data_IF_477924803607
#
_entry.id   IF_477924803607
#
_cell.length_a   1.000
_cell.length_b   1.000
_cell.length_c   1.000
_cell.angle_alpha   90.00
_cell.angle_beta   90.00
_cell.angle_gamma   90.00
#
_symmetry.space_group_name_H-M   'P 1'
#
loop_
_entity.id
_entity.type
_entity.pdbx_description
1 polymer ?
#
# COMPACT_ATOMS: atom_id res chain seq x y z
N UNK A 1 23.67 27.82 -0.97
CA UNK A 1 22.38 27.35 -1.68
C UNK A 1 20.89 26.75 -0.65
N UNK A 2 20.49 27.80 -0.85
CA UNK A 2 19.50 27.36 0.11
C UNK A 2 18.87 26.33 -0.29
N UNK A 3 18.14 25.14 0.27
CA UNK A 3 17.25 24.02 -0.24
C UNK A 3 16.37 24.66 -0.20
N UNK A 4 15.75 24.98 -1.49
CA UNK A 4 13.86 24.81 -1.71
C UNK A 4 13.69 24.19 -0.99
N UNK A 5 12.55 24.44 -0.28
CA UNK A 5 11.43 23.51 0.24
C UNK A 5 10.73 22.77 -0.91
N UNK A 6 10.70 21.69 -1.08
CA UNK A 6 9.44 20.99 -1.82
C UNK A 6 8.10 21.28 -1.58
N UNK A 7 7.65 22.33 -2.32
CA UNK A 7 5.86 22.71 -2.03
C UNK A 7 5.04 21.45 -2.06
N UNK A 8 4.63 21.63 -0.91
CA UNK A 8 3.58 20.55 -0.46
C UNK A 8 1.97 21.09 -0.34
N UNK A 9 0.91 20.97 -0.62
CA UNK A 9 -0.02 21.23 -0.12
C UNK A 9 -1.07 19.88 0.17
N UNK A 10 -2.38 20.21 1.19
CA UNK A 10 -3.82 19.59 1.55
C UNK A 10 -4.63 19.33 0.69
N UNK A 11 -4.25 18.18 -0.33
CA UNK A 11 -5.72 17.82 -1.50
C UNK A 11 -7.34 17.69 -0.56
N UNK A 12 -7.21 16.43 -0.18
CA UNK A 12 -8.07 15.60 1.02
C UNK A 12 -7.69 16.10 2.48
N UNK A 13 -9.16 16.00 3.18
CA UNK A 13 -9.20 16.04 4.50
C UNK A 13 -9.97 15.01 5.23
N UNK A 14 -10.10 14.48 5.86
CA UNK A 14 -11.34 14.16 6.94
C UNK A 14 -10.93 13.90 8.26
N UNK A 15 -11.99 14.04 9.30
CA UNK A 15 -12.32 13.41 10.56
C UNK A 15 -12.43 12.45 10.25
N UNK A 16 -13.19 11.97 10.16
CA UNK A 16 -13.56 10.47 9.57
C UNK A 16 -13.87 10.13 7.96
N UNK A 17 -13.87 9.13 7.68
CA UNK A 17 -14.13 8.80 6.37
C UNK A 17 -15.84 8.59 6.24
N UNK A 18 -16.73 8.73 5.20
CA UNK A 18 -18.18 9.12 4.63
C UNK A 18 -18.01 8.15 3.47
N UNK A 19 -19.62 7.87 3.16
CA UNK A 19 -19.65 7.54 1.62
C UNK A 19 -21.02 8.12 1.00
N UNK A 20 -21.37 8.19 -0.67
CA UNK A 20 -21.74 8.18 -1.15
C UNK A 20 -23.08 7.24 -1.13
N UNK A 21 -23.85 7.20 0.13
CA UNK A 21 -24.99 5.95 0.23
C UNK A 21 -26.12 5.76 -0.68
N UNK A 22 -26.28 4.44 -1.29
CA UNK A 22 -27.37 4.81 -2.57
C UNK A 22 -28.73 4.99 -1.98
N UNK A 23 -29.07 5.14 -0.33
CA UNK A 23 -30.20 5.17 0.33
C UNK A 23 -30.03 5.62 1.66
N UNK A 24 -31.10 6.19 2.66
CA UNK A 24 -30.99 6.87 3.55
C UNK A 24 -30.74 5.79 5.09
N UNK A 25 -31.68 4.67 5.19
CA UNK A 25 -31.18 3.47 5.76
C UNK A 25 -29.86 3.16 6.04
N UNK A 26 -29.51 3.28 5.04
CA UNK A 26 -28.03 2.44 4.90
C UNK A 26 -27.34 3.50 5.53
N UNK A 27 -27.19 5.14 5.21
CA UNK A 27 -26.51 6.22 5.85
C UNK A 27 -26.72 5.90 7.38
N UNK A 28 -27.99 5.98 7.84
CA UNK A 28 -28.63 6.45 9.15
C UNK A 28 -28.16 4.66 9.87
N UNK A 29 -27.93 3.78 9.77
CA UNK A 29 -27.38 2.48 10.18
C UNK A 29 -25.73 2.90 10.41
N UNK A 30 -25.17 3.53 9.02
CA UNK A 30 -23.59 3.94 9.09
C UNK A 30 -23.53 4.75 10.31
N UNK A 31 -24.52 5.54 10.38
CA UNK A 31 -24.01 6.70 11.61
C UNK A 31 -24.19 6.15 12.90
N UNK A 32 -25.40 5.71 12.93
CA UNK A 32 -26.15 4.94 14.47
C UNK A 32 -25.39 4.21 14.79
N UNK A 33 -24.56 3.16 14.18
CA UNK A 33 -23.45 2.23 14.66
C UNK A 33 -22.00 2.74 14.47
N UNK A 34 -21.88 3.81 14.13
CA UNK A 34 -20.57 4.50 13.99
C UNK A 34 -19.57 3.33 13.24
N UNK A 35 -20.09 2.80 12.52
CA UNK A 35 -18.75 2.06 11.63
C UNK A 35 -17.77 3.04 11.20
N UNK A 36 -17.60 3.99 10.75
CA UNK A 36 -16.32 4.98 10.65
C UNK A 36 -15.85 4.83 11.59
N UNK A 37 -15.88 4.36 12.65
CA UNK A 37 -14.09 3.88 13.75
C UNK A 37 -13.51 3.02 13.08
N UNK A 38 -14.27 1.71 12.05
CA UNK A 38 -13.48 0.87 11.76
C UNK A 38 -12.61 1.36 10.41
N UNK A 39 -12.93 2.80 10.00
CA UNK A 39 -12.62 2.86 8.43
C UNK A 39 -11.52 3.62 8.11
N UNK A 40 -10.42 2.74 8.29
CA UNK A 40 -9.39 3.49 8.19
C UNK A 40 -8.55 3.25 6.62
N UNK A 41 -8.00 4.07 5.75
CA UNK A 41 -7.72 4.43 4.41
C UNK A 41 -6.37 3.80 4.29
N UNK A 42 -6.00 3.15 3.46
CA UNK A 42 -4.89 2.30 3.30
C UNK A 42 -3.84 2.97 1.96
N UNK A 43 -4.77 2.21 0.99
CA UNK A 43 -4.03 2.41 -0.85
C UNK A 43 -4.55 3.69 -1.21
N UNK A 44 -3.74 5.00 -1.49
CA UNK A 44 -4.57 6.18 -2.60
C UNK A 44 -3.38 5.88 -3.96
N UNK A 45 -4.84 6.19 -5.02
CA UNK A 45 -4.04 6.14 -6.58
C UNK A 45 -4.63 7.35 -7.27
N UNK A 46 -4.22 7.79 -8.32
CA UNK A 46 -4.52 8.76 -8.99
C UNK A 46 -4.34 8.48 -10.27
N UNK A 47 -5.18 8.39 -11.13
CA UNK A 47 -5.74 7.99 -12.72
C UNK A 47 -4.93 8.67 -13.76
N UNK A 48 -4.32 8.58 -15.12
CA UNK A 48 -4.07 9.68 -16.06
C UNK A 48 -5.55 10.60 -16.33
N UNK A 49 -6.68 10.35 -15.96
CA UNK A 49 -7.50 11.82 -16.11
C UNK A 49 -7.70 12.93 -14.92
N UNK A 50 -6.86 12.24 -13.74
CA UNK A 50 -6.82 12.88 -12.63
C UNK A 50 -8.16 12.58 -11.36
N UNK A 51 -8.47 11.37 -11.52
CA UNK A 51 -9.52 10.75 -10.61
C UNK A 51 -8.90 9.84 -10.07
N UNK A 52 -9.46 10.65 -7.99
CA UNK A 52 -8.75 9.75 -7.35
C UNK A 52 -9.40 8.80 -6.62
N UNK A 53 -8.34 8.00 -6.19
CA UNK A 53 -9.14 6.61 -5.72
C UNK A 53 -8.94 6.42 -4.32
N UNK A 54 -9.81 5.52 -3.37
CA UNK A 54 -8.96 5.23 -2.03
C UNK A 54 -9.28 3.88 -1.51
N UNK A 55 -8.47 2.82 -1.67
CA UNK A 55 -8.87 1.62 -0.61
C UNK A 55 -9.40 1.57 1.17
N UNK A 56 -9.90 0.94 0.99
CA UNK A 56 -10.11 0.93 2.62
C UNK A 56 -10.44 -0.52 2.89
N UNK A 57 -9.44 -0.88 3.70
CA UNK A 57 -9.31 -2.39 3.81
C UNK A 57 -10.54 -3.12 4.94
N UNK A 58 -11.47 -3.90 4.69
CA UNK A 58 -12.45 -4.63 5.60
C UNK A 58 -11.98 -5.13 6.76
N UNK A 59 -10.96 -4.09 7.28
CA UNK A 59 -10.67 -4.71 8.99
C UNK A 59 -11.45 -4.62 10.34
N UNK A 60 -12.28 -3.55 9.94
CA UNK A 60 -13.73 -3.92 11.07
C UNK A 60 -14.91 -4.22 9.76
N UNK A 61 -16.12 -4.38 11.02
CA UNK A 61 -17.66 -3.79 10.07
C UNK A 61 -17.96 -2.76 10.06
N UNK A 62 -18.84 -2.67 8.87
CA UNK A 62 -19.48 -2.12 8.29
C UNK A 62 -18.91 -1.44 7.26
N UNK A 63 -17.90 -1.61 7.13
CA UNK A 63 -16.91 -0.64 5.63
C UNK A 63 -18.14 -1.21 4.43
N UNK A 64 -18.62 -0.12 3.83
CA UNK A 64 -19.29 -0.58 2.51
C UNK A 64 -18.67 -1.17 1.60
N UNK A 65 -17.27 -0.15 1.42
CA UNK A 65 -16.87 -0.70 -0.31
C UNK A 65 -15.60 -0.73 0.25
N UNK A 66 -14.65 -1.46 -0.42
CA UNK A 66 -12.82 -1.34 -0.41
C UNK A 66 -12.19 -1.06 -0.69
N UNK A 67 -12.64 -0.15 -2.16
CA UNK A 67 -12.41 0.47 -3.26
C UNK A 67 -13.00 1.30 -3.10
N UNK A 68 -12.77 2.73 -3.32
CA UNK A 68 -13.33 3.84 -3.54
C UNK A 68 -13.06 4.93 -4.86
N UNK A 69 -13.91 5.45 -5.59
CA UNK A 69 -13.67 6.74 -5.92
C UNK A 69 -13.87 8.34 -5.15
N UNK A 70 -13.01 9.32 -4.87
CA UNK A 70 -13.02 10.29 -4.17
C UNK A 70 -14.25 11.38 -4.80
N UNK A 71 -14.89 11.85 -4.29
CA UNK A 71 -15.63 12.86 -5.12
C UNK A 71 -16.47 13.84 -4.27
N UNK A 72 -16.89 15.08 -4.92
CA UNK A 72 -16.56 16.30 -3.91
C UNK A 72 -18.00 16.79 -3.61
N UNK A 73 -18.67 16.92 -3.01
CA UNK A 73 -20.40 16.90 -2.41
C UNK A 73 -20.48 18.56 -1.69
N UNK A 74 -20.87 19.21 -1.88
CA UNK A 74 -21.03 20.32 -0.81
C UNK A 74 -19.82 20.90 -0.43
N UNK A 75 -18.47 20.53 -1.07
CA UNK A 75 -16.79 21.02 -0.31
C UNK A 75 -16.98 19.83 0.33
N UNK A 76 -17.08 18.96 0.66
CA UNK A 76 -16.72 17.97 1.72
C UNK A 76 -16.03 16.70 0.56
N UNK A 77 -15.02 15.95 0.30
CA UNK A 77 -14.66 14.84 0.09
C UNK A 77 -15.13 13.63 0.33
N UNK A 78 -16.05 13.01 -0.72
CA UNK A 78 -16.72 11.21 -0.14
C UNK A 78 -16.60 10.08 -1.05
N UNK A 79 -16.54 9.15 0.21
CA UNK A 79 -16.43 8.54 -1.15
C UNK A 79 -17.27 7.51 -1.95
N UNK A 80 -17.08 7.33 -3.00
CA UNK A 80 -18.51 6.16 -4.50
C UNK A 80 -17.72 5.30 -4.19
N UNK A 81 -18.47 3.75 -3.89
CA UNK A 81 -18.05 2.33 -3.63
C UNK A 81 -17.37 2.43 -5.63
N UNK A 82 -16.60 1.88 -5.79
CA UNK A 82 -16.18 1.00 -6.92
C UNK A 82 -15.25 0.08 -6.88
N UNK A 83 -15.51 -0.39 -8.28
CA UNK A 83 -16.09 -0.43 -9.70
C UNK A 83 -17.53 -0.08 -9.53
N UNK A 84 -18.46 -0.71 -8.77
CA UNK A 84 -20.06 -0.72 -8.61
C UNK A 84 -20.11 -1.92 -7.14
N UNK A 85 -21.77 -2.07 -7.07
CA UNK A 85 -22.15 -2.55 -6.14
C UNK A 85 -22.36 -4.03 -6.09
N UNK A 86 -22.18 -4.47 -6.96
CA UNK A 86 -21.94 -5.86 -7.21
C UNK A 86 -20.44 -6.48 -7.07
N UNK A 87 -19.45 -5.72 -7.25
CA UNK A 87 -18.08 -6.04 -7.04
C UNK A 87 -17.38 -5.65 -5.55
N UNK A 88 -18.47 -5.48 -4.82
CA UNK A 88 -18.43 -5.00 -3.45
C UNK A 88 -18.91 -5.85 -2.65
N UNK A 89 -19.62 -6.89 -3.19
CA UNK A 89 -20.50 -7.95 -2.24
C UNK A 89 -19.07 -8.71 -1.78
N UNK A 90 -19.65 -8.90 -0.01
CA UNK A 90 -19.03 -9.94 0.72
C UNK A 90 -18.97 -11.17 0.51
N UNK A 91 -18.05 -12.01 0.24
CA UNK A 91 -18.14 -13.34 0.34
C UNK A 91 -18.44 -13.71 -0.98
N UNK A 92 -18.35 -12.63 -2.00
CA UNK A 92 -18.28 -13.29 -3.51
C UNK A 92 -17.25 -13.44 -3.86
N UNK A 93 -16.82 -14.73 -4.29
CA UNK A 93 -15.49 -15.00 -4.71
C UNK A 93 -15.21 -14.21 -5.85
N UNK A 94 -16.07 -14.06 -6.69
CA UNK A 94 -16.30 -12.79 -8.11
C UNK A 94 -16.08 -11.34 -7.54
N UNK A 95 -15.98 -11.17 -6.38
CA UNK A 95 -16.21 -9.82 -5.93
C UNK A 95 -14.95 -9.22 -4.95
N UNK A 96 -14.46 -7.92 -4.48
CA UNK A 96 -13.69 -7.42 -4.03
C UNK A 96 -13.81 -7.88 -2.59
N UNK A 97 -13.14 -8.69 -1.20
CA UNK A 97 -13.28 -8.79 -0.42
C UNK A 97 -12.66 -7.32 0.77
N UNK A 98 -11.33 -7.31 0.46
CA UNK A 98 -10.56 -6.48 1.35
C UNK A 98 -9.38 -5.79 0.30
N UNK A 99 -9.40 -5.34 -0.26
CA UNK A 99 -8.01 -4.79 -0.64
C UNK A 99 -7.41 -3.69 0.45
N UNK A 100 -6.32 -3.50 0.01
CA UNK A 100 -5.18 -2.78 0.87
C UNK A 100 -4.37 -2.13 0.08
N UNK A 101 -3.48 -2.77 -0.89
CA UNK A 101 -2.24 -2.09 -1.79
C UNK A 101 -3.14 -2.71 -2.78
N UNK A 102 -2.74 -1.78 -4.31
CA UNK A 102 -3.03 -2.23 -5.12
C UNK A 102 -2.16 -1.05 -5.98
N UNK A 103 -2.17 -0.75 -7.53
CA UNK A 103 -1.47 -0.30 -8.36
C UNK A 103 -2.34 0.16 -9.65
N UNK A 104 -2.07 1.32 -10.43
CA UNK A 104 -2.31 1.42 -11.51
C UNK A 104 -2.00 1.54 -12.71
N UNK A 105 -1.75 0.76 -13.18
CA UNK A 105 -0.78 0.85 -14.06
C UNK A 105 -0.82 1.68 -16.10
N UNK A 106 0.09 1.59 -16.58
CA UNK A 106 0.01 2.68 -17.53
C UNK A 106 -0.67 2.51 -18.42
N UNK A 107 -1.56 1.42 -18.78
CA UNK A 107 -2.24 0.85 -19.74
C UNK A 107 -3.81 1.23 -19.33
N UNK A 108 -3.88 2.01 -17.84
CA UNK A 108 -4.89 2.20 -17.18
C UNK A 108 -5.78 1.30 -16.90
N UNK A 109 -5.43 0.18 -16.44
CA UNK A 109 -5.71 -1.09 -15.71
C UNK A 109 -5.16 -0.62 -14.14
N UNK A 110 -6.28 -1.37 -13.71
CA UNK A 110 -6.26 -1.24 -12.06
C UNK A 110 -5.90 -2.56 -11.62
N UNK A 111 -4.89 -2.79 -10.88
CA UNK A 111 -4.53 -4.43 -10.17
C UNK A 111 -5.06 -4.05 -8.55
N UNK A 112 -5.83 -4.74 -8.24
CA UNK A 112 -6.50 -4.56 -7.23
C UNK A 112 -6.05 -5.93 -5.99
N UNK A 113 -5.00 -5.66 -4.99
CA UNK A 113 -4.75 -6.83 -4.32
C UNK A 113 -5.59 -6.69 -3.18
N UNK A 114 -6.03 -8.30 -3.71
CA UNK A 114 -7.58 -8.85 -2.28
C UNK A 114 -7.05 -9.48 -1.33
N UNK A 115 -6.74 -8.92 -0.22
CA UNK A 115 -6.64 -10.25 0.80
C UNK A 115 -7.02 -11.30 1.23
N UNK A 116 -8.62 -11.02 1.11
CA UNK A 116 -9.93 -12.15 1.17
C UNK A 116 -10.17 -12.20 3.11
N UNK A 117 -9.16 -11.01 3.26
CA UNK A 117 -9.78 -11.59 5.11
C UNK A 117 -11.08 -9.96 5.13
N UNK A 118 -11.45 -10.98 6.32
CA UNK A 118 -12.80 -9.50 5.88
C UNK A 118 -12.94 -9.70 8.05
N UNK A 119 -13.11 -8.75 8.91
CA UNK A 119 -13.15 -8.07 9.81
C UNK A 119 -12.00 -9.32 10.58
N UNK A 120 -10.85 -9.85 10.40
CA UNK A 120 -9.68 -10.32 11.10
C UNK A 120 -9.89 -11.36 10.97
N UNK A 121 -11.10 -12.47 10.05
CA UNK A 121 -11.37 -13.77 9.41
C UNK A 121 -10.65 -14.29 9.09
N UNK A 122 -10.01 -15.17 9.37
CA UNK A 122 -9.57 -16.34 8.40
C UNK A 122 -9.53 -16.22 6.55
N UNK A 123 -9.18 -16.45 5.83
CA UNK A 123 -9.01 -15.81 4.37
C UNK A 123 -10.16 -17.37 4.12
N UNK A 124 -10.87 -17.70 2.97
CA UNK A 124 -11.63 -18.70 2.53
C UNK A 124 -11.39 -18.75 1.01
N UNK A 125 -11.16 -20.27 0.82
CA UNK A 125 -10.24 -20.55 -0.67
C UNK A 125 -11.37 -19.34 -2.08
N UNK A 126 -11.05 -18.54 -2.72
CA UNK A 126 -11.22 -17.65 -3.85
C UNK A 126 -11.12 -16.47 -2.96
N UNK A 127 -11.43 -16.45 -1.89
CA UNK A 127 -11.16 -14.75 -1.88
C UNK A 127 -9.72 -13.81 -1.65
N UNK A 128 -9.11 -14.40 -1.53
CA UNK A 128 -7.39 -13.96 -2.00
C UNK A 128 -7.33 -13.71 -2.81
N UNK A 129 -6.69 -12.71 -3.90
CA UNK A 129 -6.63 -13.22 -5.03
C UNK A 129 -6.10 -11.16 -5.76
N UNK A 130 -5.85 -11.75 -7.41
CA UNK A 130 -5.68 -10.19 -7.72
C UNK A 130 -6.57 -9.50 -8.55
N UNK A 131 -7.61 -8.58 -8.87
CA UNK A 131 -8.41 -8.30 -9.95
C UNK A 131 -7.79 -7.26 -10.29
N UNK A 132 -7.94 -7.23 -11.94
CA UNK A 132 -7.64 -6.52 -12.71
C UNK A 132 -8.49 -6.12 -13.60
N UNK A 133 -8.95 -4.70 -13.67
CA UNK A 133 -9.78 -4.10 -14.26
C UNK A 133 -9.58 -2.75 -15.13
N UNK A 134 -10.09 -2.76 -16.26
CA UNK A 134 -10.16 -1.15 -17.12
C UNK A 134 -10.72 -0.42 -16.33
N UNK A 135 -10.05 0.80 -16.41
CA UNK A 135 -10.70 1.91 -15.79
C UNK A 135 -10.91 2.92 -16.87
N UNK A 136 -10.78 2.54 -18.32
CA UNK A 136 -11.25 3.61 -19.80
C UNK A 136 -12.38 2.68 -19.79
N UNK A 137 -12.95 1.46 -19.70
CA UNK A 137 -14.28 1.16 -19.86
C UNK A 137 -14.91 0.49 -19.09
N UNK A 138 -14.27 0.47 -17.96
CA UNK A 138 -14.76 0.02 -16.46
C UNK A 138 -15.28 -1.49 -16.59
N UNK A 139 -14.63 -2.16 -17.01
CA UNK A 139 -14.64 -3.91 -17.32
C UNK A 139 -14.05 -4.90 -16.30
N UNK A 140 -14.09 -5.43 -16.02
CA UNK A 140 -13.46 -6.65 -15.60
C UNK A 140 -12.05 -7.14 -16.66
N UNK A 141 -10.62 -7.07 -16.43
CA UNK A 141 -10.03 -7.85 -17.20
C UNK A 141 -9.60 -9.22 -16.75
N UNK A 142 -9.32 -9.50 -15.60
CA UNK A 142 -8.78 -10.72 -15.15
C UNK A 142 -9.19 -11.03 -13.64
N UNK A 143 -9.55 -12.38 -13.12
CA UNK A 143 -9.32 -12.63 -11.85
C UNK A 143 -8.03 -13.52 -11.47
N UNK A 144 -6.96 -13.24 -10.49
CA UNK A 144 -5.41 -14.49 -10.60
C UNK A 144 -5.51 -14.61 -9.21
N UNK A 145 -6.96 -16.17 -8.30
CA UNK A 145 -6.59 -16.75 -7.54
C UNK A 145 -4.83 -17.12 -6.70
N UNK A 146 -4.80 -16.31 -6.41
CA UNK A 146 -3.32 -16.99 -5.03
C UNK A 146 -3.74 -17.74 -4.46
N UNK A 147 -3.25 -18.73 -4.38
CA UNK A 147 -3.78 -19.86 -3.43
C UNK A 147 -2.89 -20.29 -2.45
N UNK A 148 -3.38 -21.27 -1.51
CA UNK A 148 -3.14 -21.00 0.13
C UNK A 148 -1.37 -21.38 0.29
N UNK A 149 -1.37 -22.19 -0.96
CA UNK A 149 0.27 -22.92 -0.63
C UNK A 149 1.51 -21.67 -1.54
N UNK A 150 1.01 -20.45 -1.80
CA UNK A 150 1.43 -19.44 -2.35
C UNK A 150 1.67 -18.42 -0.65
N UNK A 151 0.49 -18.10 -0.51
CA UNK A 151 0.21 -17.49 0.53
C UNK A 151 -1.17 -18.03 1.50
N UNK A 152 -0.50 -17.83 3.02
CA UNK A 152 -1.32 -18.77 3.62
C UNK A 152 -2.57 -17.97 4.18
N UNK A 153 -3.76 -18.49 4.09
CA UNK A 153 -5.15 -17.62 4.01
C UNK A 153 -5.03 -17.62 6.09
N UNK A 154 -4.03 -18.27 7.04
CA UNK A 154 -3.90 -18.15 8.23
C UNK A 154 -2.60 -17.36 8.79
N UNK A 155 -1.99 -16.70 7.56
CA UNK A 155 -0.38 -16.28 7.86
C UNK A 155 -0.25 -15.09 6.84
N UNK A 156 -0.86 -14.96 5.73
CA UNK A 156 -0.44 -14.04 4.71
C UNK A 156 -1.15 -12.84 5.29
N UNK A 157 -0.27 -11.77 4.80
CA UNK A 157 -0.77 -10.08 4.78
C UNK A 157 -0.49 -9.32 3.53
N UNK A 158 -0.66 -9.65 2.56
CA UNK A 158 -0.61 -8.86 1.34
C UNK A 158 -0.57 -7.79 1.67
N UNK A 159 0.08 -7.25 1.57
CA UNK A 159 0.50 -5.64 1.62
C UNK A 159 0.32 -4.81 -0.15
N UNK A 160 1.36 -4.65 -0.74
CA UNK A 160 1.73 -3.74 -1.82
C UNK A 160 2.09 -4.56 -2.85
N UNK A 161 1.89 -4.54 -4.38
CA UNK A 161 2.20 -5.04 -5.19
C UNK A 161 2.72 -3.72 -6.99
N UNK A 162 3.56 -4.57 -7.35
CA UNK A 162 4.05 -3.67 -8.52
C UNK A 162 4.33 -4.08 -9.79
N UNK A 163 3.80 -3.48 -10.61
CA UNK A 163 3.73 -3.81 -12.02
C UNK A 163 4.64 -4.14 -13.01
N UNK A 164 4.83 -5.07 -13.75
CA UNK A 164 6.25 -4.95 -14.58
C UNK A 164 5.45 -5.52 -16.03
N UNK A 165 4.61 -4.81 -16.56
CA UNK A 165 4.12 -4.93 -18.03
C UNK A 165 5.11 -5.05 -19.28
N UNK A 166 6.53 -4.31 -19.10
CA UNK A 166 7.66 -4.86 -19.71
C UNK A 166 8.52 -6.18 -19.74
N UNK A 167 8.35 -6.67 -18.60
CA UNK A 167 8.74 -8.41 -18.38
C UNK A 167 7.74 -9.53 -18.61
N UNK A 168 6.42 -8.53 -18.24
CA UNK A 168 5.37 -9.51 -18.12
C UNK A 168 5.17 -10.08 -16.35
N UNK A 169 5.27 -9.39 -15.75
CA UNK A 169 5.37 -9.93 -14.34
C UNK A 169 5.07 -8.39 -13.16
N UNK A 170 4.08 -9.31 -11.98
CA UNK A 170 3.78 -8.91 -11.03
C UNK A 170 4.29 -9.05 -9.78
N UNK A 171 5.08 -8.50 -8.73
CA UNK A 171 5.50 -8.13 -7.14
C UNK A 171 4.88 -7.78 -6.25
N UNK A 172 4.76 -8.78 -5.40
CA UNK A 172 3.84 -8.75 -3.77
C UNK A 172 4.67 -9.02 -2.56
N UNK A 173 4.27 -8.16 -2.11
CA UNK A 173 5.02 -7.60 -0.53
C UNK A 173 4.04 -8.46 0.35
N UNK A 174 4.02 -9.30 1.56
CA UNK A 174 3.42 -10.38 1.99
C UNK A 174 4.22 -9.84 3.30
N UNK A 175 3.37 -9.34 4.31
CA UNK A 175 3.70 -8.98 5.39
C UNK A 175 3.37 -9.83 6.47
N UNK A 176 2.60 -10.91 6.47
CA UNK A 176 2.91 -12.40 7.26
C UNK A 176 2.80 -12.14 9.17
N UNK A 177 1.45 -11.21 9.07
CA UNK A 177 1.30 -10.72 10.55
C UNK A 177 0.51 -11.43 11.13
N UNK A 178 -0.19 -12.53 10.84
CA UNK A 178 -1.34 -13.09 11.66
C UNK A 178 -0.63 -14.52 12.53
N UNK A 179 0.60 -14.56 12.31
CA UNK A 179 1.43 -15.95 13.22
C UNK A 179 2.67 -14.75 13.89
N UNK A 180 3.19 -16.41 14.57
CA UNK A 180 4.34 -16.09 15.04
C UNK A 180 4.94 -17.64 15.57
N UNK A 181 5.83 -17.98 15.07
CA UNK A 181 6.35 -16.20 14.06
C UNK A 181 6.16 -15.92 13.06
N UNK A 182 6.39 -14.64 12.76
CA UNK A 182 5.51 -13.76 11.40
C UNK A 182 6.32 -14.82 10.19
N UNK A 183 5.21 -14.80 9.04
CA UNK A 183 5.58 -15.49 7.77
C UNK A 183 5.79 -14.52 6.76
N UNK A 184 6.63 -13.61 6.66
CA UNK A 184 6.76 -12.41 5.86
C UNK A 184 7.89 -12.89 4.61
N UNK A 185 7.23 -12.42 3.62
CA UNK A 185 8.19 -13.24 2.38
C UNK A 185 7.76 -12.17 0.64
N UNK A 186 8.14 -12.75 -0.05
CA UNK A 186 7.66 -11.60 -1.74
C UNK A 186 6.80 -12.95 -2.74
N UNK A 187 5.84 -12.53 -3.40
CA UNK A 187 5.31 -13.53 -4.13
C UNK A 187 5.39 -12.89 -5.65
N UNK A 188 5.80 -13.42 -6.68
CA UNK A 188 5.90 -13.27 -8.06
C UNK A 188 4.54 -14.03 -9.10
N UNK A 189 4.37 -13.12 -9.63
CA UNK A 189 3.26 -13.91 -10.54
C UNK A 189 3.91 -13.53 -11.95
N UNK A 190 3.64 -14.23 -12.79
CA UNK A 190 4.24 -14.30 -14.09
C UNK A 190 2.64 -13.77 -14.74
N UNK A 191 2.55 -13.40 -15.75
CA UNK A 191 1.34 -12.47 -16.40
C UNK A 191 0.92 -13.86 -17.47
N UNK A 192 2.57 -14.48 -18.38
CA UNK A 192 1.95 -15.09 -19.37
C UNK A 192 1.79 -16.50 -18.98
N UNK A 193 2.57 -17.32 -18.08
CA UNK A 193 2.69 -18.18 -17.79
C UNK A 193 1.28 -18.77 -16.53
N UNK A 194 1.00 -17.73 -16.07
CA UNK A 194 -0.14 -17.45 -14.63
C UNK A 194 0.01 -18.31 -13.65
N UNK A 195 1.62 -18.05 -13.70
CA UNK A 195 2.63 -18.95 -12.13
C UNK A 195 2.54 -17.88 -10.84
N UNK A 196 2.21 -18.70 -10.14
CA UNK A 196 2.52 -17.84 -8.98
C UNK A 196 3.89 -18.53 -8.10
N UNK A 197 4.61 -17.83 -7.93
CA UNK A 197 6.24 -18.32 -6.78
C UNK A 197 6.39 -17.69 -5.43
N UNK A 198 6.04 -17.74 -4.39
CA UNK A 198 6.60 -17.81 -3.08
C UNK A 198 8.08 -17.57 -3.49
N UNK A 199 9.07 -16.62 -2.57
CA UNK A 199 10.07 -16.38 -2.11
C UNK A 199 10.84 -15.47 -0.92
N UNK A 200 11.51 -15.68 -0.49
CA UNK A 200 12.13 -15.33 0.79
C UNK A 200 11.24 -15.72 2.14
N UNK A 201 10.45 -16.79 2.27
CA UNK A 201 9.71 -16.87 2.86
C UNK A 201 10.66 -16.78 4.08
N UNK A 202 9.82 -16.49 5.23
CA UNK A 202 10.71 -16.29 6.38
C UNK A 202 12.72 -15.11 6.53
N UNK A 203 12.74 -14.97 5.51
CA UNK A 203 14.05 -14.31 5.27
C UNK A 203 14.40 -13.10 6.25
N UNK A 204 15.59 -13.27 6.74
CA UNK A 204 15.76 -11.88 7.61
C UNK A 204 15.27 -10.99 6.86
N UNK A 205 15.44 -10.45 5.66
CA UNK A 205 14.95 -8.93 5.38
C UNK A 205 13.62 -8.75 5.03
N UNK A 206 12.03 -9.95 5.01
CA UNK A 206 10.85 -9.79 5.12
C UNK A 206 10.51 -9.77 6.50
N UNK A 207 10.95 -10.37 7.79
CA UNK A 207 10.62 -10.59 9.21
C UNK A 207 10.55 -9.04 9.72
N UNK A 208 10.11 -8.87 10.45
CA UNK A 208 10.10 -7.89 11.97
C UNK A 208 11.45 -8.13 12.58
N UNK A 209 12.09 -6.71 12.87
CA UNK A 209 13.16 -7.22 14.01
C UNK A 209 12.71 -7.96 15.09
N UNK A 210 13.42 -8.48 15.91
CA UNK A 210 12.90 -8.81 17.12
C UNK A 210 12.92 -8.15 18.19
N UNK A 211 11.83 -7.54 19.04
CA UNK A 211 11.91 -6.58 20.46
C UNK A 211 12.50 -4.91 19.96
N UNK A 212 11.96 -4.57 18.28
CA UNK A 212 12.12 -3.45 17.70
C UNK A 212 10.76 -2.33 18.10
N UNK A 213 11.17 -1.45 18.87
CA UNK A 213 10.11 -0.45 19.19
C UNK A 213 9.87 1.38 18.58
N UNK A 214 9.35 1.25 17.84
CA UNK A 214 9.24 2.86 17.59
C UNK A 214 7.82 3.58 18.01
N UNK A 215 8.06 4.97 17.65
CA UNK A 215 7.41 5.77 17.94
C UNK A 215 6.20 6.98 16.96
N UNK A 216 5.63 6.97 17.40
CA UNK A 216 4.83 8.29 15.61
C UNK A 216 4.29 9.38 16.25
N UNK A 217 5.38 9.76 16.02
CA UNK A 217 4.98 11.67 17.37
C UNK A 217 4.78 11.40 18.45
N UNK A 218 5.64 10.78 19.17
CA UNK A 218 6.39 10.23 20.43
C UNK A 218 5.06 9.01 21.39
N UNK A 219 4.37 8.78 20.36
CA UNK A 219 3.19 7.87 20.81
C UNK A 219 4.32 6.17 20.39
N UNK A 220 4.01 5.50 21.08
CA UNK A 220 3.96 4.01 21.37
C UNK A 220 3.03 3.34 20.33
N UNK A 221 2.85 2.53 19.43
CA UNK A 221 1.72 1.99 19.24
C UNK A 221 0.89 1.19 20.08
N UNK A 222 1.73 0.29 20.64
CA UNK A 222 1.03 -0.76 21.75
C UNK A 222 1.71 0.02 22.99
N UNK A 223 0.93 -0.14 24.05
CA UNK A 223 1.68 -0.11 25.41
C UNK A 223 2.51 -0.89 25.69
N UNK A 224 2.96 -2.07 25.40
CA UNK A 224 2.89 -3.23 26.26
C UNK A 224 3.73 -4.87 25.26
N UNK A 225 3.43 -4.25 23.82
CA UNK A 225 4.07 -5.37 23.29
C UNK A 225 4.69 -4.25 22.39
N UNK A 226 5.82 -4.92 20.67
CA UNK A 226 6.14 -4.48 19.57
C UNK A 226 4.91 -4.77 18.60
N UNK A 227 4.91 -3.53 17.77
CA UNK A 227 4.33 -3.98 16.36
C UNK A 227 5.01 -4.50 15.45
N UNK A 228 4.77 -5.58 15.24
CA UNK A 228 5.17 -6.72 14.36
C UNK A 228 4.60 -7.42 12.76
N UNK A 229 5.23 -6.25 11.88
CA UNK A 229 4.82 -6.47 10.39
C UNK A 229 5.73 -6.66 9.62
N UNK A 230 6.31 -7.54 8.72
CA UNK A 230 7.25 -7.73 7.67
C UNK A 230 7.27 -6.90 6.69
N UNK A 231 7.56 -7.58 5.57
CA UNK A 231 7.61 -7.36 4.39
C UNK A 231 6.59 -6.72 3.77
N UNK A 232 6.19 -5.07 3.91
CA UNK A 232 5.67 -4.56 4.10
C UNK A 232 5.88 -3.12 2.77
N UNK A 233 6.34 -2.13 2.59
CA UNK A 233 6.53 -1.25 1.30
C UNK A 233 7.24 -1.95 0.34
N UNK A 234 6.70 -2.42 -0.83
CA UNK A 234 7.89 -2.64 -2.39
C UNK A 234 7.91 -1.49 -3.25
N UNK A 235 8.82 -1.56 -4.38
CA UNK A 235 9.17 -0.66 -5.51
C UNK A 235 9.80 -1.20 -6.30
N UNK A 236 9.90 -1.22 -7.26
CA UNK A 236 10.59 -1.72 -8.53
C UNK A 236 11.19 -0.15 -9.32
N UNK A 237 12.10 -0.92 -9.46
CA UNK A 237 13.22 0.95 -10.16
C UNK A 237 12.67 0.84 -11.25
N UNK A 238 12.85 2.40 -12.14
CA UNK A 238 12.51 2.50 -13.53
C UNK A 238 13.11 1.76 -14.48
N UNK A 239 14.15 1.01 -14.64
CA UNK A 239 14.44 0.07 -15.53
C UNK A 239 14.02 -1.46 -15.49
N UNK A 240 13.01 -1.48 -14.15
CA UNK A 240 12.67 -3.10 -13.69
C UNK A 240 13.78 -3.97 -13.32
N UNK A 241 15.15 -3.47 -12.86
CA UNK A 241 16.13 -4.03 -13.19
C UNK A 241 16.05 -4.84 -11.71
N UNK A 242 15.63 -4.12 -10.88
CA UNK A 242 15.41 -4.32 -9.14
C UNK A 242 14.06 -4.09 -8.50
N UNK A 243 13.93 -4.99 -7.33
CA UNK A 243 13.11 -5.06 -6.77
C UNK A 243 13.61 -4.72 -5.45
N UNK A 244 13.09 -3.41 -5.07
CA UNK A 244 12.81 -3.05 -3.22
C UNK A 244 12.13 -3.85 -2.50
N UNK A 245 12.35 -3.42 -1.22
CA UNK A 245 11.50 -3.88 -0.13
C UNK A 245 12.06 -3.81 0.95
N UNK A 246 10.82 -3.25 1.83
CA UNK A 246 11.75 -3.35 3.61
C UNK A 246 10.50 -3.77 4.11
N UNK A 247 10.35 -4.65 5.66
CA UNK A 247 10.14 -4.66 6.57
C UNK A 247 9.67 -3.29 7.39
N UNK A 248 7.91 -3.46 7.88
CA UNK A 248 7.79 -2.03 8.63
C UNK A 248 8.37 -2.50 9.58
N UNK A 249 8.35 -2.96 10.57
CA UNK A 249 9.23 -3.53 11.99
C UNK A 249 10.47 -3.53 11.79
N UNK A 250 11.07 -2.66 10.86
CA UNK A 250 12.60 -2.50 10.48
C UNK A 250 12.97 -1.22 10.06
N UNK A 251 14.46 -0.73 9.60
CA UNK A 251 14.71 0.51 9.40
C UNK A 251 15.18 0.37 7.90
N UNK A 252 15.95 -0.82 7.58
CA UNK A 252 16.80 -1.35 6.66
C UNK A 252 15.96 -1.21 5.22
N UNK A 253 16.66 -0.87 4.37
CA UNK A 253 16.20 -1.13 3.02
C UNK A 253 16.75 -2.08 2.11
N UNK A 254 16.37 -3.50 1.28
CA UNK A 254 16.90 -4.56 0.73
C UNK A 254 16.16 -4.43 -0.55
N UNK A 255 17.28 -4.64 -1.35
CA UNK A 255 17.11 -5.14 -3.15
C UNK A 255 17.62 -6.40 -3.72
N UNK A 256 16.70 -6.54 -4.83
CA UNK A 256 17.69 -7.89 -5.45
C UNK A 256 17.18 -7.57 -6.96
N UNK A 257 18.09 -8.09 -7.92
CA UNK A 257 17.67 -8.46 -8.98
C UNK A 257 16.60 -9.03 -9.77
N UNK A 258 15.61 -8.63 -10.51
CA UNK A 258 14.79 -9.39 -10.66
C UNK A 258 14.41 -9.92 -11.89
N UNK A 259 15.64 -10.30 -12.23
CA UNK A 259 16.19 -11.36 -13.68
C UNK A 259 16.11 -12.89 -12.52
N UNK A 260 16.03 -12.68 -11.46
CA UNK A 260 16.77 -13.86 -10.12
C UNK A 260 15.33 -14.35 -9.72
N UNK A 261 14.19 -13.47 -9.84
CA UNK A 261 12.78 -13.69 -9.42
C UNK A 261 12.23 -14.40 -10.66
N UNK A 262 12.39 -13.74 -11.86
CA UNK A 262 11.50 -13.82 -13.09
C UNK A 262 11.65 -15.53 -13.88
N UNK A 263 13.59 -15.73 -13.39
CA UNK A 263 13.47 -16.94 -13.76
C UNK A 263 13.06 -17.78 -12.56
N UNK A 264 11.70 -18.76 -12.26
CA UNK A 264 11.61 -19.59 -11.69
C UNK A 264 12.12 -21.21 -11.65
N UNK A 265 13.10 -20.65 -12.52
CA UNK A 265 14.00 -22.08 -12.07
C UNK A 265 15.11 -22.11 -11.60
N UNK A 266 15.53 -20.65 -10.90
CA UNK A 266 16.41 -20.38 -9.84
C UNK A 266 16.17 -20.41 -8.48
N UNK A 267 17.46 -21.10 -8.21
CA UNK A 267 17.09 -22.20 -6.99
C UNK A 267 17.34 -20.86 -5.71
N UNK A 268 16.23 -20.85 -4.36
CA UNK A 268 15.70 -20.06 -3.65
C UNK A 268 16.96 -19.54 -2.89
N UNK A 269 18.36 -20.45 -2.61
CA UNK A 269 19.11 -19.97 -2.11
C UNK A 269 20.10 -18.97 -2.94
N UNK A 270 19.86 -18.88 -4.13
CA UNK A 270 20.77 -18.00 -5.08
C UNK A 270 20.22 -17.01 -4.67
N UNK A 271 19.06 -16.66 -4.80
CA UNK A 271 18.05 -15.46 -4.49
C UNK A 271 18.37 -14.75 -2.94
N UNK A 272 18.17 -15.73 -2.17
CA UNK A 272 18.68 -15.38 -0.27
C UNK A 272 20.09 -14.74 -0.68
N UNK A 273 20.88 -15.64 -1.56
CA UNK A 273 22.11 -14.87 -1.24
C UNK A 273 22.67 -13.19 -1.88
N UNK A 274 21.67 -13.15 -2.96
CA UNK A 274 21.87 -12.13 -3.85
C UNK A 274 20.84 -10.96 -3.49
N UNK A 275 20.53 -10.63 -2.36
CA UNK A 275 19.85 -9.78 -1.04
C UNK A 275 21.00 -8.97 -1.25
N UNK A 276 20.83 -8.12 -0.72
CA UNK A 276 21.48 -6.48 -0.76
C UNK A 276 21.15 -5.97 0.22
N UNK A 277 21.63 -5.57 1.16
CA UNK A 277 21.15 -4.35 2.48
C UNK A 277 21.76 -3.02 1.70
N UNK A 278 20.86 -2.05 1.90
CA UNK A 278 21.30 -0.81 1.58
C UNK A 278 21.55 0.10 2.43
N UNK A 279 21.12 -0.32 4.03
CA UNK A 279 21.37 0.19 4.98
C UNK A 279 20.83 0.91 5.67
N UNK A 280 20.54 1.31 6.70
CA UNK A 280 19.53 1.93 7.21
C UNK A 280 18.75 3.71 6.82
N UNK A 281 17.53 3.46 6.43
CA UNK A 281 16.76 4.85 6.19
C UNK A 281 16.22 5.31 7.28
N UNK A 282 17.11 5.61 8.68
CA UNK A 282 16.54 6.23 9.57
C UNK A 282 15.45 6.22 10.51
N UNK A 283 14.26 5.65 9.91
CA UNK A 283 12.48 5.56 10.01
C UNK A 283 12.24 3.99 9.56
N UNK A 284 11.33 3.52 10.61
CA UNK A 284 10.19 2.61 10.03
C UNK A 284 9.96 3.18 8.59
N UNK A 285 8.99 2.16 7.48
CA UNK A 285 8.57 2.73 6.59
C UNK A 285 7.33 2.02 6.21
N UNK A 286 5.98 2.26 5.69
CA UNK A 286 4.85 1.78 5.57
C UNK A 286 5.12 1.31 3.86
N UNK A 287 4.82 2.25 3.15
CA UNK A 287 4.82 2.37 1.90
C UNK A 287 6.24 2.80 0.77
N UNK A 288 6.20 1.99 -0.38
CA UNK A 288 7.41 2.46 -0.92
C UNK A 288 7.05 3.07 -2.68
N UNK A 289 7.70 3.89 -3.15
CA UNK A 289 7.10 4.39 -4.34
C UNK A 289 8.70 4.32 -5.03
N UNK A 290 8.58 4.37 -6.46
CA UNK A 290 10.08 4.78 -7.45
C UNK A 290 9.30 6.30 -8.64
N UNK A 291 10.06 6.81 -8.97
CA UNK A 291 10.14 7.58 -10.21
C UNK A 291 11.03 7.16 -11.22
N UNK A 292 10.31 7.24 -12.34
CA UNK A 292 10.77 7.44 -13.53
C UNK A 292 12.20 7.69 -13.93
N UNK A 293 12.77 8.43 -12.98
CA UNK A 293 14.46 8.91 -12.78
C UNK A 293 15.19 7.69 -12.11
N UNK A 294 15.26 6.91 -11.27
CA UNK A 294 15.02 5.97 -10.35
C UNK A 294 15.24 6.15 -9.27
N UNK A 295 15.01 7.31 -8.52
CA UNK A 295 14.97 7.46 -7.36
C UNK A 295 13.47 6.66 -6.32
N UNK A 296 13.75 5.89 -5.07
CA UNK A 296 12.58 5.53 -4.55
C UNK A 296 12.57 6.44 -3.11
N UNK A 297 11.12 6.23 -3.38
CA UNK A 297 10.46 7.17 -2.12
C UNK A 297 10.27 6.30 -0.76
N UNK A 298 10.17 6.58 0.14
CA UNK A 298 9.80 6.19 1.34
C UNK A 298 9.05 6.43 2.83
N UNK A 299 8.24 6.03 2.88
CA UNK A 299 7.20 6.93 4.01
C UNK A 299 8.24 7.05 5.33
N UNK A 300 8.00 7.69 5.89
CA UNK A 300 8.64 7.92 7.49
C UNK A 300 7.70 8.40 8.29
N UNK A 301 7.43 7.17 8.96
CA UNK A 301 6.57 6.95 10.36
C UNK A 301 6.73 7.41 11.67
N UNK A 302 8.35 7.32 12.09
CA UNK A 302 9.23 8.04 12.98
C UNK A 302 9.39 9.26 12.82
N UNK A 303 9.57 9.43 11.18
CA UNK A 303 10.24 11.12 10.75
C UNK A 303 9.08 11.92 10.51
N UNK A 304 7.63 11.26 10.09
CA UNK A 304 6.73 12.44 9.79
C UNK A 304 6.48 12.59 8.58
N UNK A 305 7.37 12.44 7.48
CA UNK A 305 6.74 12.61 6.11
C UNK A 305 7.85 11.71 5.06
N UNK A 306 8.15 12.38 4.08
CA UNK A 306 8.72 11.06 3.00
C UNK A 306 10.32 11.44 3.02
N UNK A 307 10.67 10.37 2.46
CA UNK A 307 12.34 10.30 2.64
C UNK A 307 12.38 9.69 1.15
N UNK A 308 13.84 9.80 0.45
CA UNK A 308 14.34 9.69 -0.94
C UNK A 308 15.44 8.30 -0.66
N UNK A 309 15.49 7.49 -0.74
CA UNK A 309 17.03 7.10 -1.62
C UNK A 309 17.20 7.22 -3.10
N UNK A 310 18.18 7.39 -3.17
CA UNK A 310 19.39 7.55 -4.94
C UNK A 310 20.03 6.60 -4.51
N UNK A 311 20.18 5.32 -5.72
CA UNK A 311 20.48 4.38 -6.03
C UNK A 311 22.11 4.15 -6.60
N UNK A 312 22.61 5.84 -7.23
CA UNK A 312 23.86 5.87 -7.66
C UNK A 312 24.64 6.83 -6.79
N UNK A 313 24.39 7.04 -5.36
CA UNK A 313 25.30 7.01 -4.40
C UNK A 313 25.06 6.54 -3.25
N UNK A 314 23.85 5.47 -3.24
CA UNK A 314 23.51 5.04 -2.16
C UNK A 314 23.10 5.85 -0.37
N UNK A 315 22.48 7.12 -1.19
CA UNK A 315 22.43 7.83 0.06
C UNK A 315 20.49 8.02 0.60
N UNK A 316 20.19 8.21 1.54
CA UNK A 316 19.10 8.16 2.37
C UNK A 316 18.70 9.78 3.07
N UNK A 317 18.06 10.45 2.05
CA UNK A 317 17.22 12.07 2.83
C UNK A 317 15.96 12.45 2.64
N UNK A 318 15.55 12.64 3.91
CA UNK A 318 14.42 13.47 4.06
C UNK A 318 14.42 14.58 2.95
N UNK A 319 13.04 14.81 2.29
CA UNK A 319 12.71 15.71 1.28
C UNK A 319 11.52 16.33 1.86
N UNK A 320 10.76 15.61 2.74
CA UNK A 320 9.15 16.37 3.14
C UNK A 320 9.10 15.98 4.52
N UNK A 321 8.94 17.01 5.46
CA UNK A 321 8.46 16.98 6.88
C UNK A 321 7.30 18.17 7.78
N UNK A 322 6.48 17.06 8.57
CA UNK A 322 5.01 17.62 8.96
C UNK A 322 4.61 17.08 10.24
N UNK A 323 4.18 17.81 11.40
CA UNK A 323 4.10 17.24 12.35
C UNK A 323 2.51 16.94 12.15
N UNK A 324 2.06 17.16 11.02
CA UNK A 324 0.86 16.56 10.41
C UNK A 324 0.68 15.01 9.83
N UNK A 325 2.07 15.04 9.14
CA UNK A 325 2.11 13.78 8.68
C UNK A 325 2.00 12.09 9.36
N UNK A 326 1.42 12.34 10.08
CA UNK A 326 1.36 11.08 11.19
C UNK A 326 0.81 9.58 10.51
N UNK A 327 1.68 8.79 10.53
CA UNK A 327 1.66 7.38 10.20
C UNK A 327 0.90 7.79 8.22
N UNK A 328 2.21 8.07 7.68
CA UNK A 328 2.26 8.01 6.33
C UNK A 328 2.29 6.86 5.86
N UNK A 329 1.16 6.37 4.91
CA UNK A 329 1.14 5.31 4.32
C UNK A 329 1.40 4.93 3.01
N UNK A 330 0.69 5.33 1.72
CA UNK A 330 0.82 5.01 0.25
C UNK A 330 0.95 6.04 -0.04
N UNK A 331 1.64 6.16 -1.31
CA UNK A 331 2.02 6.76 -2.33
C UNK A 331 1.97 6.82 -3.48
N UNK A 332 2.01 7.79 -4.78
CA UNK A 332 1.69 7.60 -5.93
C UNK A 332 2.07 9.06 -6.45
N UNK A 333 1.79 8.60 -8.11
CA UNK A 333 2.47 9.60 -8.66
C UNK A 333 1.40 10.03 -10.00
N UNK A 334 0.97 11.23 -10.10
CA UNK A 334 -0.30 12.65 -10.80
C UNK A 334 0.08 12.71 -12.37
N UNK A 335 1.21 11.78 -12.80
CA UNK A 335 2.14 12.08 -13.87
C UNK A 335 2.32 13.78 -14.56
N UNK A 336 2.21 14.48 -13.66
CA UNK A 336 2.31 16.12 -13.97
C UNK A 336 3.72 16.34 -12.90
N UNK A 337 4.20 15.45 -12.05
CA UNK A 337 5.18 16.40 -11.67
C UNK A 337 5.21 16.42 -9.98
N UNK A 338 3.91 15.49 -9.41
CA UNK A 338 3.62 15.69 -8.40
C UNK A 338 3.62 13.93 -7.47
N UNK A 339 4.41 14.15 -6.52
CA UNK A 339 3.88 12.90 -5.47
C UNK A 339 2.74 12.82 -4.31
N UNK A 340 2.03 12.01 -4.62
CA UNK A 340 0.20 12.72 -3.73
C UNK A 340 0.71 10.97 -2.82
N UNK A 341 0.39 11.00 -1.54
CA UNK A 341 -0.06 10.21 -0.73
C UNK A 341 -0.54 11.16 0.53
N UNK A 342 -1.51 9.85 1.31
CA UNK A 342 -2.10 9.54 2.67
C UNK A 342 -1.18 9.47 4.12
N UNK A 343 -1.61 9.73 4.94
CA UNK A 343 -1.65 10.05 6.33
C UNK A 343 -2.78 9.62 7.15
N UNK A 344 -2.48 8.45 8.13
CA UNK A 344 -3.65 8.38 8.20
C UNK A 344 -3.38 8.35 10.19
N UNK A 345 -4.34 7.55 11.34
CA UNK A 345 -3.72 7.58 12.96
C UNK A 345 -4.10 6.57 13.10
N UNK A 346 -3.48 5.47 12.46
CA UNK A 346 -3.99 4.08 12.81
C UNK A 346 -3.35 3.87 14.30
N UNK A 347 -2.28 3.80 14.45
CA UNK A 347 -1.97 4.10 15.88
C UNK A 347 -3.00 4.36 16.98
N UNK A 348 -3.16 5.70 16.87
CA UNK A 348 -4.33 6.53 17.66
C UNK A 348 -5.40 5.71 18.14
N UNK A 349 -6.02 4.91 17.00
CA UNK A 349 -7.42 4.49 16.76
C UNK A 349 -6.84 2.80 17.45
N UNK A 350 -5.73 2.41 17.21
CA UNK A 350 -5.68 0.94 18.33
C UNK A 350 -5.57 0.93 19.67
N UNK A 351 -5.53 2.64 19.98
CA UNK A 351 -5.30 3.12 21.77
C UNK A 351 -6.58 3.32 21.95
N UNK A 352 -7.98 3.82 20.90
CA UNK A 352 -8.87 4.39 21.20
C UNK A 352 -8.63 5.77 21.96
N UNK A 353 -7.53 6.81 21.21
CA UNK A 353 -7.02 7.71 21.37
C UNK A 353 -7.51 8.93 20.51
N UNK A 354 -7.83 8.23 19.50
CA UNK A 354 -8.11 9.03 17.71
C UNK A 354 -9.61 10.13 18.56
N UNK A 355 -8.87 11.42 18.29
CA UNK A 355 -10.03 12.62 18.15
C UNK A 355 -10.73 12.98 17.68
N UNK A 356 -11.94 12.38 17.17
CA UNK A 356 -12.92 12.33 15.92
C UNK A 356 -13.19 13.55 15.85
N UNK A 357 -13.18 14.79 16.52
CA UNK A 357 -13.28 15.93 15.77
C UNK A 357 -12.44 16.66 15.40
N UNK A 358 -11.35 16.29 15.40
CA UNK A 358 -10.21 16.56 14.57
C UNK A 358 -10.42 16.16 13.24
N UNK A 359 -10.40 17.74 12.28
CA UNK A 359 -10.72 17.29 11.04
C UNK A 359 -9.26 16.61 9.92
N UNK A 360 -8.56 16.51 10.50
CA UNK A 360 -7.13 16.38 9.74
C UNK A 360 -6.39 14.97 10.48
N UNK A 361 -7.74 14.19 10.84
CA UNK A 361 -7.26 12.76 11.15
C UNK A 361 -6.93 12.12 9.91
N UNK A 362 -7.32 12.27 8.78
CA UNK A 362 -7.02 11.37 7.57
C UNK A 362 -6.98 12.84 6.46
N UNK A 363 -5.60 12.36 5.40
CA UNK A 363 -4.97 13.59 4.86
C UNK A 363 -4.92 13.02 3.54
N UNK A 364 -4.81 13.68 2.48
CA UNK A 364 -4.28 13.49 1.44
C UNK A 364 -3.71 14.41 1.13
N UNK A 365 -2.03 14.22 0.69
CA UNK A 365 -0.85 15.43 0.46
C UNK A 365 -0.82 15.38 -0.95
N UNK A 366 0.00 16.82 -1.40
CA UNK A 366 0.20 16.76 -3.14
C UNK A 366 1.55 17.44 -2.79
N UNK A 367 2.44 16.77 -2.99
CA UNK A 367 3.85 17.52 -2.92
C UNK A 367 4.73 17.97 -4.44
N UNK A 368 4.71 18.89 -5.12
CA UNK A 368 5.51 19.00 -6.15
C UNK A 368 7.04 19.04 -6.07
N UNK A 369 7.18 17.94 -6.97
CA UNK A 369 9.09 17.27 -6.84
C UNK A 369 9.11 18.16 -8.12
N UNK A 370 8.44 18.12 -9.06
CA UNK A 370 9.62 18.73 -10.37
C UNK A 370 8.85 18.56 -11.68
N UNK A 371 9.03 19.12 -13.01
CA UNK A 371 8.31 19.13 -13.81
C UNK A 371 8.97 17.54 -14.72
N UNK A 372 8.50 16.72 -15.43
CA UNK A 372 8.99 15.42 -15.83
C UNK A 372 8.93 14.36 -14.83
N UNK A 373 8.83 14.78 -13.40
CA UNK A 373 8.75 13.79 -12.53
C UNK A 373 7.35 12.69 -12.65
N UNK A 374 7.39 11.10 -12.77
CA UNK A 374 5.86 10.08 -13.13
C UNK A 374 6.68 8.89 -12.11
N UNK A 375 5.80 8.23 -11.81
CA UNK A 375 5.77 6.94 -11.67
C UNK A 375 7.10 5.95 -12.82
N UNK A 376 7.21 5.03 -11.90
CA UNK A 376 8.49 4.28 -12.53
C UNK A 376 8.03 3.35 -13.73
N UNK A 377 6.40 3.44 -14.02
CA UNK A 377 6.17 3.12 -15.29
C UNK A 377 5.85 3.75 -16.45
N UNK A 378 6.01 5.09 -16.26
CA UNK A 378 6.57 5.66 -17.47
C UNK A 378 7.89 6.27 -17.77
N UNK A 379 8.98 5.45 -17.21
CA UNK A 379 10.62 5.18 -17.52
C UNK A 379 10.46 4.57 -19.05
N UNK A 380 11.67 5.30 -19.78
CA UNK A 380 11.57 4.98 -21.64
C UNK A 380 12.45 3.65 -21.44
#
# INVERSE_FOLDING_TARGET
MSKESIPYEVLFHWSHLDWLFSNNAMKEEFEKNQYWKGAMPAGFKVDQKGTYYLSVPRWAHGIPATVNKIVMVNGKPLLEPYPNEAMNEIGNPDALQSVLGWEIDELGRAWFLDQGHVEDKPCTPGMQKIVCWDLGTNQLVDIIPIPDEIASFKASFLNDLMIDNINGFVYIADSGIYTDPLQGGLIIYNMKTRELRRVLHQHVSTQDVPGYWFKIAGKSIWPDKPMRTGADGIALSADRSKLYWCALTARHLYCVDTALLRDFSTPEKEIEEAVVDLGNKGTNTDGLGADNQGLIYYTMLEGQGIGVFNPADKSFKPIITDERMIWVDGMTFDNQGNLIFNNNRLHELFRDQLEWDNPYNLIVWKARLGEGIKSYLYAR
#
